data_IF_347792178838
#
_entry.id   IF_347792178838
#
_cell.length_a   1.000
_cell.length_b   1.000
_cell.length_c   1.000
_cell.angle_alpha   90.00
_cell.angle_beta   90.00
_cell.angle_gamma   90.00
#
_symmetry.space_group_name_H-M   'P 1'
#
loop_
_entity.id
_entity.type
_entity.pdbx_description
1 polymer ?
#
# COMPACT_ATOMS: atom_id res chain seq x y z
N UNK A 1 -8.67 -12.27 27.92
CA UNK A 1 -7.69 -11.73 27.50
C UNK A 1 -6.48 -12.21 27.62
N UNK A 2 -5.30 -11.72 26.44
CA UNK A 2 -3.88 -12.34 26.86
C UNK A 2 -3.38 -11.97 28.04
N UNK A 3 -2.30 -12.78 28.66
CA UNK A 3 -1.22 -12.03 29.76
C UNK A 3 -0.56 -11.10 29.39
N UNK A 4 -0.89 -9.93 30.18
CA UNK A 4 0.12 -8.58 29.43
C UNK A 4 1.95 -9.43 29.28
N UNK A 5 2.10 -10.10 29.94
CA UNK A 5 3.56 -10.44 30.51
C UNK A 5 4.00 -11.31 29.53
N UNK A 6 3.29 -12.42 29.21
CA UNK A 6 3.58 -13.22 27.81
C UNK A 6 3.46 -12.27 26.94
N UNK A 7 2.39 -11.37 26.19
CA UNK A 7 2.25 -11.16 24.99
C UNK A 7 3.54 -10.31 24.82
N UNK A 8 4.40 -9.41 26.01
CA UNK A 8 5.19 -9.03 26.13
C UNK A 8 6.41 -9.20 25.42
N UNK A 9 6.59 -10.45 25.99
CA UNK A 9 7.92 -11.27 25.50
C UNK A 9 8.20 -12.24 24.26
N UNK A 10 6.63 -11.98 23.23
CA UNK A 10 6.84 -12.31 21.92
C UNK A 10 7.27 -10.77 21.00
N UNK A 11 7.04 -9.82 21.81
CA UNK A 11 6.68 -8.36 21.23
C UNK A 11 8.52 -7.70 21.26
N UNK A 12 9.41 -8.84 22.20
CA UNK A 12 10.63 -8.33 22.65
C UNK A 12 10.82 -7.35 23.44
N UNK A 13 9.40 -7.34 24.98
CA UNK A 13 9.26 -6.78 26.04
C UNK A 13 8.95 -7.30 26.98
N UNK A 14 9.01 -6.70 28.53
CA UNK A 14 9.07 -7.60 29.82
C UNK A 14 7.55 -7.43 29.63
N UNK A 15 6.56 -6.56 28.77
CA UNK A 15 5.24 -6.50 29.22
C UNK A 15 4.50 -6.10 27.98
N UNK A 16 3.38 -6.57 27.58
CA UNK A 16 3.04 -5.91 26.17
C UNK A 16 2.16 -4.09 26.80
N UNK A 17 2.05 -3.33 26.22
CA UNK A 17 1.58 -2.36 25.91
C UNK A 17 0.50 -1.89 26.35
N UNK A 18 -0.48 -0.88 26.96
CA UNK A 18 -1.51 -1.23 27.43
C UNK A 18 -2.16 -0.28 26.37
N UNK A 19 -3.62 0.04 25.60
CA UNK A 19 -3.92 0.15 24.97
C UNK A 19 -4.10 1.96 24.59
N UNK A 20 -3.81 2.54 25.87
CA UNK A 20 -3.82 4.12 26.29
C UNK A 20 -2.28 3.95 25.78
N UNK A 21 -1.98 3.61 26.25
CA UNK A 21 0.17 3.54 25.89
C UNK A 21 0.18 3.57 24.08
N UNK A 22 -0.42 2.71 23.72
CA UNK A 22 -0.12 2.57 21.99
C UNK A 22 -0.96 3.44 21.25
N UNK A 23 -2.52 3.82 21.76
CA UNK A 23 -2.75 5.16 21.28
C UNK A 23 -1.90 6.37 21.44
N UNK A 24 -1.44 6.89 22.58
CA UNK A 24 -0.61 8.11 22.61
C UNK A 24 0.97 7.87 21.88
N UNK A 25 1.46 6.90 22.12
CA UNK A 25 2.51 6.55 21.15
C UNK A 25 2.45 7.04 19.67
N UNK A 26 1.18 6.12 19.21
CA UNK A 26 0.57 6.32 17.66
C UNK A 26 0.13 7.87 17.76
N UNK A 27 -0.72 8.58 18.36
CA UNK A 27 -0.97 9.65 17.91
C UNK A 27 0.30 10.36 18.10
N UNK A 28 1.39 10.67 18.78
CA UNK A 28 2.73 10.91 18.69
C UNK A 28 3.49 10.90 17.22
N UNK A 29 3.69 9.91 16.93
CA UNK A 29 3.70 9.40 15.10
C UNK A 29 2.98 10.37 14.35
N UNK A 30 2.26 9.70 14.22
CA UNK A 30 0.47 10.55 13.36
C UNK A 30 1.16 12.05 13.77
N UNK A 31 1.53 12.75 14.80
CA UNK A 31 1.51 14.36 14.75
C UNK A 31 2.88 14.56 13.70
N UNK A 32 3.44 13.77 13.53
CA UNK A 32 4.65 13.99 12.69
C UNK A 32 4.52 14.16 11.03
N UNK A 33 3.31 13.90 10.75
CA UNK A 33 2.62 14.26 9.35
C UNK A 33 3.49 13.50 8.36
N UNK A 34 4.72 12.55 8.61
CA UNK A 34 5.50 11.99 7.50
C UNK A 34 5.65 10.72 7.36
N UNK A 35 4.07 10.33 6.87
CA UNK A 35 3.73 8.71 6.81
C UNK A 35 3.96 8.25 5.17
N UNK A 36 3.64 9.47 4.36
CA UNK A 36 4.11 8.94 2.95
C UNK A 36 5.94 9.30 2.69
N UNK A 37 6.76 9.61 3.74
CA UNK A 37 8.44 9.77 3.57
C UNK A 37 8.64 8.27 4.27
N UNK A 38 7.80 8.01 5.62
CA UNK A 38 8.67 6.96 6.30
C UNK A 38 8.52 5.67 5.16
N UNK A 39 6.82 5.75 4.62
CA UNK A 39 6.71 4.40 3.70
C UNK A 39 7.77 4.32 2.72
N UNK A 40 8.30 5.31 2.06
CA UNK A 40 9.17 5.63 1.12
C UNK A 40 10.54 5.27 1.32
N UNK A 41 11.15 5.25 2.35
CA UNK A 41 12.25 5.04 3.12
C UNK A 41 11.94 3.68 3.50
N UNK A 42 10.96 3.13 4.02
CA UNK A 42 10.93 1.29 3.98
C UNK A 42 11.27 0.67 2.55
N UNK A 43 10.49 1.19 1.59
CA UNK A 43 10.70 0.78 0.32
C UNK A 43 12.38 0.79 0.47
N UNK A 44 12.71 1.65 0.18
CA UNK A 44 14.47 1.93 -0.60
C UNK A 44 15.33 0.44 0.59
N UNK A 45 14.60 0.79 1.45
CA UNK A 45 15.36 -0.58 2.71
C UNK A 45 14.81 -1.55 2.11
N UNK A 46 13.83 -1.75 1.93
CA UNK A 46 13.51 -3.33 0.87
C UNK A 46 13.77 -3.65 -0.16
N UNK A 47 14.60 -2.68 -0.77
CA UNK A 47 14.60 -2.79 -1.72
C UNK A 47 16.52 -2.91 -1.95
N UNK A 48 17.16 -2.16 -1.20
CA UNK A 48 18.32 -2.35 -0.57
C UNK A 48 18.81 -4.07 0.04
N UNK A 49 17.87 -4.78 0.82
CA UNK A 49 17.52 -6.30 1.16
C UNK A 49 17.72 -7.03 0.11
N UNK A 50 16.42 -6.76 -0.62
CA UNK A 50 16.23 -7.98 -1.87
C UNK A 50 16.86 -7.58 -3.44
N UNK A 51 17.54 -6.64 -3.13
CA UNK A 51 18.27 -6.80 -4.59
C UNK A 51 17.19 -6.51 -6.02
N UNK A 52 18.10 -7.72 -6.84
CA UNK A 52 17.30 -8.03 -8.08
C UNK A 52 16.42 -9.34 -7.88
N UNK A 53 15.59 -9.37 -7.21
CA UNK A 53 14.49 -10.21 -7.03
C UNK A 53 13.06 -9.64 -7.54
N UNK A 54 13.10 -8.85 -7.45
CA UNK A 54 12.00 -7.34 -7.93
C UNK A 54 11.15 -7.58 -9.24
N UNK A 55 11.12 -8.64 -9.71
CA UNK A 55 11.12 -8.68 -11.54
C UNK A 55 9.67 -8.68 -11.42
N UNK A 56 8.51 -9.37 -10.87
CA UNK A 56 7.79 -9.20 -10.70
C UNK A 56 6.41 -8.24 -9.29
N UNK A 57 5.50 -7.34 -9.39
CA UNK A 57 5.06 -6.49 -8.53
C UNK A 57 3.50 -6.35 -8.89
N UNK A 58 2.87 -7.30 -8.01
CA UNK A 58 1.49 -6.89 -7.45
C UNK A 58 1.07 -5.97 -7.08
N UNK A 59 0.03 -5.43 -7.94
CA UNK A 59 -0.65 -3.99 -7.75
C UNK A 59 -1.99 -4.19 -7.39
N UNK A 60 -2.74 -4.23 -6.39
CA UNK A 60 -4.09 -4.17 -5.90
C UNK A 60 -4.83 -2.84 -4.88
N UNK A 61 -5.93 -2.46 -5.39
CA UNK A 61 -6.27 -1.82 -4.51
C UNK A 61 -7.36 -1.91 -3.40
N UNK A 62 -7.12 -1.33 -2.51
CA UNK A 62 -8.14 -1.91 -0.80
C UNK A 62 -8.94 -1.03 -0.67
N UNK A 63 -10.21 -0.73 -0.69
CA UNK A 63 -10.99 0.10 -0.12
C UNK A 63 -11.30 -0.18 1.65
N UNK A 64 -10.45 1.02 2.19
CA UNK A 64 -10.50 1.06 3.71
C UNK A 64 -11.42 1.78 4.53
N UNK A 65 -12.33 1.24 5.34
CA UNK A 65 -13.28 2.13 6.15
C UNK A 65 -12.49 3.21 6.62
N UNK A 66 -12.60 4.61 6.88
CA UNK A 66 -12.53 5.43 7.42
C UNK A 66 -13.26 5.52 9.17
N UNK A 67 -12.81 5.70 10.28
CA UNK A 67 -13.56 5.41 11.65
C UNK A 67 -12.74 6.83 12.57
N UNK A 68 -12.08 7.78 11.88
CA UNK A 68 -11.88 9.17 12.43
C UNK A 68 -12.90 9.89 12.49
N UNK A 69 -12.45 11.54 13.10
CA UNK A 69 -13.86 12.31 13.14
C UNK A 69 -13.21 13.43 11.92
N UNK A 70 -12.89 12.97 11.18
CA UNK A 70 -12.81 13.93 9.82
C UNK A 70 -13.40 13.58 9.00
N UNK A 71 -14.19 14.61 8.30
CA UNK A 71 -15.05 14.77 7.21
C UNK A 71 -14.50 14.12 5.94
N UNK A 72 -14.62 13.09 5.16
CA UNK A 72 -13.93 12.58 4.10
C UNK A 72 -15.15 12.11 3.22
N UNK A 73 -14.88 12.08 1.63
CA UNK A 73 -15.78 10.77 0.69
C UNK A 73 -15.89 9.67 1.41
N UNK A 74 -17.13 8.70 0.85
CA UNK A 74 -17.61 7.84 1.10
C UNK A 74 -17.32 7.01 -0.04
N UNK A 75 -17.01 5.97 -0.01
CA UNK A 75 -17.08 4.31 -1.07
C UNK A 75 -17.99 3.41 -0.57
N UNK A 76 -18.12 2.76 -1.38
CA UNK A 76 -18.81 1.47 -1.01
C UNK A 76 -17.76 0.50 -0.17
N UNK A 77 -18.28 0.08 1.23
CA UNK A 77 -17.48 -0.91 1.94
C UNK A 77 -17.78 -2.39 1.69
N UNK A 78 -17.23 -3.27 0.57
CA UNK A 78 -17.84 -4.07 0.17
C UNK A 78 -18.56 -5.66 1.48
N UNK A 79 -17.18 -5.23 2.76
CA UNK A 79 -17.76 -6.59 3.96
C UNK A 79 -18.56 -5.98 4.75
N UNK A 80 -18.85 -4.63 4.93
CA UNK A 80 -20.31 -3.75 5.50
C UNK A 80 -21.65 -3.98 4.64
N UNK A 81 -21.30 -3.98 3.32
CA UNK A 81 -22.23 -3.93 2.36
C UNK A 81 -23.14 -2.20 1.99
N UNK A 82 -22.04 -1.32 2.92
CA UNK A 82 -22.72 0.12 3.20
C UNK A 82 -21.54 0.75 2.43
N UNK A 83 -22.49 2.04 1.55
CA UNK A 83 -21.45 2.86 1.27
C UNK A 83 -20.98 4.19 2.43
N UNK A 84 -19.72 4.65 3.30
CA UNK A 84 -19.48 5.00 4.61
C UNK A 84 -17.75 5.74 4.34
N UNK A 85 -17.53 6.35 5.14
CA UNK A 85 -16.11 6.89 4.74
C UNK A 85 -15.29 6.54 4.90
N UNK A 86 -14.59 6.33 4.02
CA UNK A 86 -12.87 5.58 3.57
C UNK A 86 -12.30 5.99 2.35
N UNK A 87 -11.19 5.22 2.65
CA UNK A 87 -10.15 5.65 1.39
C UNK A 87 -9.84 4.43 0.52
N UNK A 88 -8.81 4.63 -0.47
CA UNK A 88 -8.82 3.35 -1.02
C UNK A 88 -6.82 3.72 -1.41
N UNK A 89 -6.89 2.64 -0.35
CA UNK A 89 -4.96 2.24 -0.45
C UNK A 89 -4.94 1.53 -1.67
N UNK A 90 -3.59 1.30 -2.25
CA UNK A 90 -2.91 0.76 -3.24
C UNK A 90 -1.67 0.32 -2.42
N UNK A 91 -1.72 -1.13 -2.71
CA UNK A 91 -0.43 -1.84 -2.39
C UNK A 91 0.09 -2.77 -3.55
N UNK A 92 1.46 -2.45 -3.30
CA UNK A 92 2.52 -3.22 -4.42
C UNK A 92 3.63 -4.35 -3.82
N UNK A 93 3.25 -5.58 -3.87
CA UNK A 93 4.11 -6.06 -3.41
C UNK A 93 4.74 -7.23 -4.49
N UNK A 94 5.78 -7.54 -3.78
CA UNK A 94 6.80 -8.59 -4.60
C UNK A 94 5.98 -9.98 -4.77
N UNK A 95 6.81 -11.11 -5.41
CA UNK A 95 6.47 -12.45 -5.67
C UNK A 95 5.91 -13.12 -4.63
N UNK A 96 6.71 -12.89 -3.43
CA UNK A 96 6.58 -13.32 -1.90
C UNK A 96 5.06 -12.84 -1.50
N UNK A 97 4.60 -11.88 -1.76
CA UNK A 97 3.38 -11.41 -1.27
C UNK A 97 4.17 -10.22 -0.19
N UNK A 98 5.34 -10.31 -0.19
CA UNK A 98 5.91 -9.16 1.12
C UNK A 98 5.40 -7.19 0.61
N UNK A 99 5.38 -6.61 1.04
CA UNK A 99 4.61 -5.81 0.86
C UNK A 99 6.19 -4.54 0.67
N UNK A 100 6.34 -4.00 -0.68
CA UNK A 100 7.44 -2.97 -1.09
C UNK A 100 6.38 -1.44 -1.07
N UNK A 101 5.42 -1.15 -1.64
CA UNK A 101 4.78 -0.12 -1.35
C UNK A 101 3.63 0.23 -1.03
N UNK A 102 3.10 0.87 -0.42
CA UNK A 102 1.39 1.29 0.49
C UNK A 102 1.16 2.52 -0.32
N UNK A 103 0.24 2.93 -1.06
CA UNK A 103 -0.08 4.83 -1.15
C UNK A 103 -1.48 5.18 -1.02
N UNK A 104 -1.63 5.73 0.22
CA UNK A 104 -2.78 6.13 -0.15
C UNK A 104 -3.65 7.16 -0.71
N UNK A 105 -4.85 6.76 -1.56
CA UNK A 105 -5.08 7.86 -2.22
C UNK A 105 -6.28 8.97 -2.16
N UNK A 106 -6.16 10.02 -2.12
CA UNK A 106 -7.88 10.28 -2.28
C UNK A 106 -8.64 9.63 -3.20
N UNK A 107 -10.10 9.53 -2.80
CA UNK A 107 -11.12 9.01 -3.62
C UNK A 107 -11.26 9.14 -4.90
N UNK A 108 -11.96 8.11 -5.80
CA UNK A 108 -12.35 8.01 -7.10
C UNK A 108 -11.72 7.71 -8.03
N UNK A 109 -10.38 7.46 -7.90
CA UNK A 109 -9.11 6.85 -8.82
C UNK A 109 -9.65 5.25 -9.64
N UNK A 110 -10.35 5.26 -10.21
CA UNK A 110 -10.07 3.55 -10.61
C UNK A 110 -8.71 3.25 -10.42
N UNK A 111 -8.45 2.17 -10.33
CA UNK A 111 -7.11 1.32 -10.48
C UNK A 111 -6.16 1.85 -11.63
N UNK A 112 -6.79 1.65 -13.08
CA UNK A 112 -6.27 2.42 -14.54
C UNK A 112 -5.75 3.72 -14.23
N UNK A 113 -6.26 4.72 -13.20
CA UNK A 113 -6.39 6.26 -12.83
C UNK A 113 -5.29 6.52 -12.14
N UNK A 114 -5.23 5.39 -11.16
CA UNK A 114 -3.99 5.91 -10.38
C UNK A 114 -2.91 5.31 -10.58
N UNK A 115 -2.97 4.28 -11.31
CA UNK A 115 -1.50 3.77 -12.34
C UNK A 115 -0.16 4.24 -12.68
N UNK A 116 -0.85 5.99 -13.52
CA UNK A 116 0.94 6.83 -13.83
C UNK A 116 1.15 7.30 -12.52
N UNK A 117 0.70 7.38 -11.49
CA UNK A 117 1.57 7.95 -9.89
C UNK A 117 1.80 6.48 -9.54
N UNK A 118 1.65 5.47 -9.20
CA UNK A 118 1.83 3.91 -8.62
C UNK A 118 3.46 3.88 -9.74
N UNK A 119 3.14 3.83 -11.02
CA UNK A 119 4.65 3.33 -11.40
C UNK A 119 5.74 4.53 -11.57
N UNK A 120 4.91 6.29 -11.50
CA UNK A 120 6.16 7.23 -10.88
C UNK A 120 6.89 6.66 -9.55
N UNK A 121 6.03 6.21 -8.51
CA UNK A 121 7.02 5.77 -7.23
C UNK A 121 7.66 4.40 -7.36
N UNK A 122 6.86 3.70 -8.11
CA UNK A 122 8.09 2.15 -8.73
C UNK A 122 9.29 2.68 -9.10
N UNK A 123 8.96 3.70 -10.39
CA UNK A 123 10.64 3.79 -10.69
C UNK A 123 11.39 4.82 -9.83
N UNK A 124 11.02 5.76 -8.88
CA UNK A 124 11.72 6.12 -8.17
C UNK A 124 12.26 5.06 -6.69
N UNK A 125 11.68 4.46 -6.84
CA UNK A 125 11.74 3.09 -5.55
C UNK A 125 12.97 2.29 -6.27
N UNK A 126 12.69 1.71 -7.62
CA UNK A 126 13.24 0.54 -8.32
C UNK A 126 14.84 1.18 -9.74
N UNK A 127 14.24 2.22 -10.02
CA UNK A 127 15.09 3.10 -11.01
C UNK A 127 14.25 2.19 -12.19
N UNK A 128 15.39 2.16 -13.27
CA UNK A 128 15.08 1.90 -15.05
C UNK A 128 15.61 -0.04 -14.29
N UNK A 129 15.07 -0.74 -13.59
CA UNK A 129 15.19 -2.39 -13.73
C UNK A 129 13.98 -2.01 -14.06
N UNK A 130 14.39 -4.32 -15.04
CA UNK A 130 13.09 -4.51 -15.78
C UNK A 130 12.30 -5.39 -14.76
N UNK A 131 10.80 -4.64 -14.69
CA UNK A 131 10.26 -4.82 -13.89
C UNK A 131 8.94 -5.45 -14.55
N UNK A 132 7.97 -6.67 -14.37
CA UNK A 132 6.68 -7.27 -14.88
C UNK A 132 5.65 -6.21 -13.56
N UNK A 133 4.48 -5.84 -13.86
CA UNK A 133 3.66 -5.20 -13.59
C UNK A 133 2.35 -5.82 -13.72
N UNK A 134 1.93 -7.00 -12.17
CA UNK A 134 0.49 -7.83 -12.20
C UNK A 134 -0.70 -6.85 -11.42
N UNK A 135 -1.32 -6.69 -11.95
CA UNK A 135 -2.81 -6.58 -11.68
C UNK A 135 -3.96 -6.91 -12.53
N UNK A 136 -5.23 -6.76 -11.43
CA UNK A 136 -6.78 -7.54 -11.75
C UNK A 136 -7.01 -6.92 -12.95
N UNK A 137 -8.16 -6.84 -13.46
CA UNK A 137 -9.63 -6.26 -13.98
C UNK A 137 -9.60 -4.76 -14.31
N UNK A 138 -9.58 -3.93 -13.27
CA UNK A 138 -9.67 -3.35 -12.26
C UNK A 138 -8.88 -1.72 -13.21
N UNK A 139 -7.69 -2.41 -13.09
CA UNK A 139 -6.40 -2.35 -14.55
C UNK A 139 -6.72 -1.77 -16.12
N UNK A 140 -7.60 -2.60 -16.39
CA UNK A 140 -7.67 -2.79 -17.81
C UNK A 140 -7.94 -1.63 -19.02
N UNK A 141 -6.71 -1.24 -19.67
CA UNK A 141 -7.11 0.26 -20.06
C UNK A 141 -5.89 -0.10 -21.32
N UNK A 142 -6.52 -0.50 -22.41
CA UNK A 142 -5.36 -0.15 -23.87
C UNK A 142 -4.53 1.03 -23.79
N UNK A 143 -5.24 2.92 -23.26
CA UNK A 143 -4.35 3.92 -23.11
C UNK A 143 -3.25 3.69 -21.73
N UNK A 144 -3.33 3.08 -21.34
CA UNK A 144 -2.37 2.31 -19.80
C UNK A 144 -1.15 1.37 -20.47
N UNK A 145 -1.66 0.40 -20.98
CA UNK A 145 -0.84 -0.61 -21.50
C UNK A 145 0.29 0.24 -22.39
N UNK A 146 -0.11 1.10 -23.46
CA UNK A 146 1.07 1.85 -24.16
C UNK A 146 2.01 2.64 -23.72
N UNK A 147 1.45 3.22 -22.28
CA UNK A 147 2.05 3.88 -21.78
C UNK A 147 3.10 3.41 -20.60
N UNK A 148 2.77 2.10 -19.96
CA UNK A 148 3.10 1.20 -18.99
C UNK A 148 4.70 0.71 -20.07
N UNK A 149 4.40 -0.06 -21.38
CA UNK A 149 5.40 -0.42 -22.44
C UNK A 149 6.20 0.86 -22.93
N UNK A 150 5.78 1.66 -22.86
CA UNK A 150 6.64 2.83 -23.57
C UNK A 150 7.62 3.56 -22.23
N UNK A 151 7.16 3.11 -20.91
CA UNK A 151 7.91 3.50 -19.74
C UNK A 151 9.02 2.02 -19.20
N UNK A 152 9.06 1.14 -20.06
CA UNK A 152 9.88 -0.02 -20.32
C UNK A 152 8.98 -1.08 -18.89
N UNK A 153 7.99 -1.14 -18.54
CA UNK A 153 7.05 -1.94 -17.93
C UNK A 153 6.78 -3.12 -18.69
N UNK A 154 7.02 -4.39 -18.31
CA UNK A 154 6.27 -5.80 -18.82
C UNK A 154 5.11 -5.82 -18.15
N UNK A 155 3.74 -6.36 -18.85
CA UNK A 155 2.34 -5.83 -17.93
C UNK A 155 1.66 -7.77 -18.11
N UNK A 156 1.07 -7.62 -17.62
CA UNK A 156 0.74 -9.20 -16.72
C UNK A 156 -0.95 -8.66 -16.19
N UNK A 157 -1.92 -9.32 -17.03
CA UNK A 157 -3.25 -8.92 -16.31
C UNK A 157 -4.44 -9.76 -16.92
N UNK A 158 -5.47 -9.74 -16.45
CA UNK A 158 -6.71 -10.63 -16.91
C UNK A 158 -6.96 -9.99 -18.17
N UNK A 159 -7.52 -10.52 -19.02
CA UNK A 159 -8.61 -10.13 -19.78
C UNK A 159 -9.65 -9.54 -19.32
N UNK A 160 -10.22 -8.28 -19.99
CA UNK A 160 -11.48 -7.93 -19.34
C UNK A 160 -12.46 -8.43 -20.26
#
# INVERSE_FOLDING_TARGET
ERDPATFGRLLGLDRAPEVKTLRRALGRLAAHHCAEQMGAELARVRVAERGELMGFLYVDGHVRAYHGERTISKAYVARRHLAMPATTDYWINDRGGDPLLLITAELDASLAKAFPELLRRVRATLGKRPVTIVFDRGGWSPKLFRSMINQGFDILTYRK
#
